data_IF_562655910629
#
_entry.id   IF_562655910629
#
_cell.length_a   1.000
_cell.length_b   1.000
_cell.length_c   1.000
_cell.angle_alpha   90.00
_cell.angle_beta   90.00
_cell.angle_gamma   90.00
#
_symmetry.space_group_name_H-M   'P 1'
#
loop_
_entity.id
_entity.type
_entity.pdbx_description
1 polymer ?
#
# COMPACT_ATOMS: atom_id res chain seq x y z
N UNK A 1 -4.16 -10.44 -1.68
CA UNK A 1 -5.69 -10.38 -2.19
C UNK A 1 -5.76 -11.98 -2.16
N UNK A 2 -6.48 -12.51 -1.47
CA UNK A 2 -7.41 -13.67 -0.96
C UNK A 2 -7.85 -14.74 -2.19
N UNK A 3 -8.37 -14.21 -3.06
CA UNK A 3 -9.43 -14.99 -4.43
C UNK A 3 -8.95 -14.44 -5.51
N UNK A 4 -7.69 -14.18 -6.02
CA UNK A 4 -7.45 -13.60 -7.13
C UNK A 4 -7.93 -12.30 -8.11
N UNK A 5 -8.42 -11.59 -7.15
CA UNK A 5 -9.08 -9.87 -7.42
C UNK A 5 -8.01 -9.15 -8.02
N UNK A 6 -7.68 -9.11 -9.18
CA UNK A 6 -7.31 -7.92 -10.02
C UNK A 6 -6.82 -6.27 -9.89
N UNK A 7 -6.16 -6.30 -9.39
CA UNK A 7 -5.84 -4.30 -9.45
C UNK A 7 -5.45 -4.07 -10.70
N UNK A 8 -6.29 -2.85 -11.02
CA UNK A 8 -6.13 -2.74 -12.42
C UNK A 8 -5.89 -1.15 -12.84
N UNK A 9 -5.99 -0.42 -11.41
CA UNK A 9 -5.26 0.91 -11.75
C UNK A 9 -5.29 1.44 -9.97
N UNK A 10 -4.53 2.67 -10.02
CA UNK A 10 -5.07 3.79 -9.03
C UNK A 10 -5.60 4.95 -8.91
N UNK A 11 -5.45 5.28 -7.86
CA UNK A 11 -6.86 6.43 -7.55
C UNK A 11 -6.59 7.54 -8.63
N UNK A 12 -5.79 8.23 -9.33
CA UNK A 12 -5.26 9.20 -10.90
C UNK A 12 -6.06 8.08 -11.94
N UNK A 13 -6.15 6.99 -11.92
CA UNK A 13 -6.25 5.78 -13.35
C UNK A 13 -7.87 5.39 -13.32
N UNK A 14 -8.92 6.16 -12.45
CA UNK A 14 -10.49 5.71 -11.95
C UNK A 14 -10.94 5.49 -13.18
N UNK A 15 -10.90 6.75 -14.10
CA UNK A 15 -11.49 6.96 -15.44
C UNK A 15 -11.02 5.78 -16.76
N UNK A 16 -9.15 5.46 -16.73
CA UNK A 16 -9.14 4.98 -17.56
C UNK A 16 -9.81 3.56 -17.60
N UNK A 17 -10.28 2.49 -16.36
CA UNK A 17 -10.92 1.24 -16.21
C UNK A 17 -12.40 1.69 -17.35
N UNK A 18 -12.95 2.86 -16.99
CA UNK A 18 -13.92 3.14 -17.87
C UNK A 18 -14.02 3.18 -19.11
N UNK A 19 -12.60 3.94 -19.56
CA UNK A 19 -12.53 4.47 -20.99
C UNK A 19 -12.11 3.48 -21.60
N UNK A 20 -11.95 2.03 -21.26
CA UNK A 20 -11.18 0.71 -22.43
C UNK A 20 -12.73 0.20 -22.73
N UNK A 21 -13.86 0.81 -22.38
CA UNK A 21 -15.13 0.57 -22.79
C UNK A 21 -15.32 -0.90 -22.60
N UNK A 22 -14.97 -1.96 -21.66
CA UNK A 22 -15.44 -3.31 -21.07
C UNK A 22 -15.82 -3.14 -19.71
N UNK A 23 -15.69 -2.07 -19.12
CA UNK A 23 -16.44 -1.67 -17.86
C UNK A 23 -17.70 -2.31 -17.86
N UNK A 24 -18.33 -3.32 -17.54
CA UNK A 24 -20.05 -3.22 -17.31
C UNK A 24 -20.64 -2.28 -15.95
N UNK A 25 -19.77 -2.73 -15.24
CA UNK A 25 -20.36 -1.85 -13.66
C UNK A 25 -18.99 -1.75 -12.79
N UNK A 26 -19.06 -0.34 -12.44
CA UNK A 26 -18.23 0.40 -11.50
C UNK A 26 -18.73 0.66 -10.08
N UNK A 27 -18.79 -0.16 -9.05
CA UNK A 27 -19.63 -0.21 -7.34
C UNK A 27 -17.62 0.81 -6.94
N UNK A 28 -18.27 1.70 -6.03
CA UNK A 28 -17.69 2.53 -5.26
C UNK A 28 -18.17 2.52 -3.98
N UNK A 29 -17.38 2.99 -3.29
CA UNK A 29 -18.16 3.08 -1.51
C UNK A 29 -17.80 4.50 -1.04
N UNK A 30 -16.89 4.76 -0.18
CA UNK A 30 -16.69 5.94 0.76
C UNK A 30 -15.19 7.05 0.19
N UNK A 31 -14.53 6.11 -0.39
CA UNK A 31 -13.40 7.43 -0.29
C UNK A 31 -12.82 6.71 -1.86
N UNK A 32 -11.31 7.99 -2.48
CA UNK A 32 -10.59 8.08 -3.42
C UNK A 32 -11.38 7.65 -4.89
N UNK A 33 -12.57 8.67 -4.43
CA UNK A 33 -14.08 8.27 -5.79
C UNK A 33 -13.48 9.95 -6.47
N UNK A 34 -13.53 10.22 -7.74
CA UNK A 34 -13.77 10.83 -8.89
C UNK A 34 -15.62 11.43 -8.75
N UNK A 35 -16.23 12.25 -8.37
CA UNK A 35 -17.34 12.62 -8.44
C UNK A 35 -17.80 12.57 -10.23
N UNK A 36 -17.04 13.30 -10.92
CA UNK A 36 -17.48 13.17 -11.72
C UNK A 36 -17.20 11.25 -13.54
N UNK A 37 -17.08 10.61 -12.52
CA UNK A 37 -17.17 9.56 -12.96
C UNK A 37 -18.55 8.63 -13.36
N UNK A 38 -19.58 9.36 -12.70
CA UNK A 38 -20.85 8.63 -13.58
C UNK A 38 -21.26 9.40 -14.73
N UNK A 39 -20.72 10.54 -14.85
CA UNK A 39 -20.48 11.03 -15.94
C UNK A 39 -20.21 10.23 -17.13
N UNK A 40 -18.84 10.57 -17.46
CA UNK A 40 -17.97 9.72 -17.87
C UNK A 40 -18.62 8.18 -17.81
N UNK A 41 -19.07 7.35 -16.88
CA UNK A 41 -19.70 6.26 -17.44
C UNK A 41 -21.06 6.01 -18.05
N UNK A 42 -21.54 7.45 -17.92
CA UNK A 42 -22.61 7.43 -18.91
C UNK A 42 -22.54 7.48 -20.56
N UNK A 43 -21.39 8.09 -20.84
CA UNK A 43 -20.77 8.21 -22.59
C UNK A 43 -20.34 6.71 -22.74
N UNK A 44 -20.50 6.01 -21.88
CA UNK A 44 -20.25 4.00 -22.23
C UNK A 44 -21.54 3.58 -21.59
N UNK A 45 -21.26 2.34 -22.05
CA UNK A 45 -22.40 1.12 -21.02
C UNK A 45 -22.62 1.48 -19.83
N UNK A 46 -21.31 1.48 -18.78
CA UNK A 46 -21.16 1.16 -17.53
C UNK A 46 -22.01 1.68 -16.58
N UNK A 47 -22.30 0.87 -16.01
CA UNK A 47 -23.62 0.78 -14.52
C UNK A 47 -22.38 1.75 -13.61
N UNK A 48 -23.44 2.81 -12.67
CA UNK A 48 -22.30 3.36 -12.02
C UNK A 48 -22.81 3.18 -10.64
N UNK A 49 -22.40 2.27 -9.57
CA UNK A 49 -23.18 2.23 -8.11
C UNK A 49 -22.68 3.01 -7.05
N UNK A 50 -23.32 3.36 -5.84
CA UNK A 50 -22.54 3.43 -4.64
C UNK A 50 -23.16 3.00 -3.13
N UNK A 51 -22.19 2.52 -2.77
CA UNK A 51 -22.42 1.92 -1.37
C UNK A 51 -22.79 2.36 -0.59
N UNK A 52 -21.76 3.24 -0.15
CA UNK A 52 -22.05 4.27 1.27
C UNK A 52 -23.11 4.84 1.47
N UNK A 53 -23.08 4.61 2.98
CA UNK A 53 -24.63 5.72 3.84
C UNK A 53 -23.92 7.26 3.64
N UNK A 54 -22.68 7.34 3.57
CA UNK A 54 -22.53 8.96 3.56
C UNK A 54 -22.02 9.59 2.58
N UNK A 55 -21.68 8.54 1.65
CA UNK A 55 -20.93 8.95 0.19
C UNK A 55 -22.07 8.64 -0.82
N UNK A 56 -22.95 9.71 -1.27
CA UNK A 56 -24.28 9.79 -2.51
C UNK A 56 -23.41 10.10 -3.65
N UNK A 57 -23.34 9.93 -4.95
CA UNK A 57 -22.80 10.91 -5.88
C UNK A 57 -23.59 10.63 -7.18
N UNK A 58 -24.30 12.14 -7.07
CA UNK A 58 -25.36 12.45 -8.35
C UNK A 58 -25.35 11.71 -9.53
N UNK A 59 -26.00 11.10 -10.49
CA UNK A 59 -26.08 10.16 -11.60
C UNK A 59 -25.64 8.82 -11.26
N UNK A 60 -25.48 8.24 -9.72
CA UNK A 60 -25.11 6.90 -9.40
C UNK A 60 -26.41 6.21 -8.97
N UNK A 61 -26.50 4.88 -9.40
CA UNK A 61 -27.59 4.17 -8.64
C UNK A 61 -26.56 3.90 -7.18
N UNK A 62 -27.81 4.02 -6.32
CA UNK A 62 -27.54 3.72 -4.82
C UNK A 62 -27.92 2.83 -4.20
N UNK A 63 -27.51 1.49 -3.70
CA UNK A 63 -27.13 0.75 -2.75
C UNK A 63 -27.06 0.49 -1.61
N UNK A 64 -27.60 1.31 -0.42
CA UNK A 64 -26.81 1.02 0.69
C UNK A 64 -26.04 0.03 1.68
N UNK A 65 -25.24 -0.30 1.75
CA UNK A 65 -24.26 -1.38 2.29
C UNK A 65 -25.17 -1.59 3.21
N UNK A 66 -25.67 -3.14 3.94
CA UNK A 66 -26.07 -3.59 5.06
C UNK A 66 -25.37 -4.51 5.41
N UNK A 67 -24.91 -5.01 6.50
CA UNK A 67 -23.88 -5.80 6.69
C UNK A 67 -25.25 -7.77 6.66
N UNK A 68 -26.40 -7.26 7.09
CA UNK A 68 -27.40 -8.53 7.38
C UNK A 68 -27.21 -9.20 6.06
N UNK A 69 -27.47 -8.04 5.00
CA UNK A 69 -27.68 -8.68 3.80
C UNK A 69 -26.80 -8.49 2.66
N UNK A 70 -25.63 -8.61 3.44
CA UNK A 70 -24.59 -8.03 2.41
C UNK A 70 -24.25 -9.41 1.16
N UNK A 71 -24.41 -10.32 1.83
CA UNK A 71 -24.53 -11.44 0.37
C UNK A 71 -25.46 -11.17 -0.59
N UNK A 72 -26.66 -10.97 -0.34
CA UNK A 72 -27.87 -10.15 -1.43
C UNK A 72 -27.56 -9.51 -1.96
N UNK A 73 -27.11 -7.99 -1.40
CA UNK A 73 -26.48 -6.88 -2.02
C UNK A 73 -25.51 -7.17 -3.07
N UNK A 74 -24.16 -8.21 -2.42
CA UNK A 74 -23.42 -8.38 -3.94
C UNK A 74 -23.66 -9.44 -4.97
N UNK A 75 -24.71 -10.24 -4.86
CA UNK A 75 -25.23 -10.56 -5.45
C UNK A 75 -25.73 -9.95 -6.56
N UNK A 76 -26.58 -9.16 -5.89
CA UNK A 76 -27.42 -7.78 -6.92
C UNK A 76 -27.20 -7.10 -7.49
N UNK A 77 -25.62 -6.66 -7.30
CA UNK A 77 -24.50 -5.89 -7.77
C UNK A 77 -24.04 -6.34 -8.94
N UNK A 78 -23.60 -7.61 -9.02
CA UNK A 78 -22.84 -9.01 -10.06
C UNK A 78 -23.84 -9.12 -10.87
N UNK A 79 -25.31 -9.53 -10.45
CA UNK A 79 -26.03 -9.62 -11.60
C UNK A 79 -26.38 -8.50 -12.08
N UNK A 80 -26.35 -7.61 -11.53
CA UNK A 80 -26.18 -6.25 -12.41
C UNK A 80 -25.61 -5.53 -13.40
N UNK A 81 -23.93 -6.03 -13.29
CA UNK A 81 -22.84 -6.29 -14.25
C UNK A 81 -23.27 -7.39 -15.47
N UNK A 82 -23.26 -8.34 -15.02
CA UNK A 82 -23.83 -9.67 -16.02
C UNK A 82 -25.12 -9.43 -17.08
N UNK A 83 -25.88 -8.61 -16.39
CA UNK A 83 -27.36 -7.75 -16.99
C UNK A 83 -26.57 -7.15 -18.57
N UNK A 84 -25.80 -6.01 -18.00
CA UNK A 84 -25.43 -5.11 -18.78
C UNK A 84 -24.10 -5.52 -19.58
N UNK A 85 -23.56 -6.40 -19.50
CA UNK A 85 -22.54 -6.94 -20.52
C UNK A 85 -23.10 -7.07 -22.24
N UNK A 86 -24.03 -7.22 -22.17
CA UNK A 86 -25.29 -7.54 -24.02
C UNK A 86 -24.92 -5.89 -23.96
N UNK A 87 -24.68 -4.73 -23.09
CA UNK A 87 -24.88 -3.42 -23.81
C UNK A 87 -23.64 -2.67 -23.90
N UNK A 88 -22.56 -3.59 -23.96
CA UNK A 88 -21.37 -3.19 -24.50
C UNK A 88 -21.26 -2.58 -26.33
N UNK A 89 -20.74 -0.94 -26.54
CA UNK A 89 -20.48 -0.96 -27.76
C UNK A 89 -19.24 -1.67 -28.45
N UNK A 90 -19.00 -2.51 -29.29
CA UNK A 90 -17.88 -2.72 -29.49
C UNK A 90 -16.80 -1.95 -30.24
N UNK A 91 -17.28 -0.90 -30.70
CA UNK A 91 -17.02 0.11 -31.62
C UNK A 91 -16.30 1.08 -30.42
N UNK A 92 -16.30 1.17 -29.03
CA UNK A 92 -16.12 1.59 -28.16
C UNK A 92 -14.79 0.88 -27.43
N UNK A 93 -15.02 -0.18 -27.38
CA UNK A 93 -13.76 -1.12 -27.07
C UNK A 93 -12.31 -0.64 -27.40
N UNK A 94 -11.26 0.08 -26.60
CA UNK A 94 -10.38 -0.27 -26.50
C UNK A 94 -9.44 -0.72 -25.06
N UNK A 95 -9.00 -1.74 -25.53
CA UNK A 95 -8.10 -2.89 -24.18
C UNK A 95 -6.39 -2.75 -24.91
N UNK A 96 -5.15 -2.04 -24.33
CA UNK A 96 -3.96 -1.87 -24.53
C UNK A 96 -3.29 -3.80 -24.60
N UNK A 97 -2.93 -3.60 -25.96
CA UNK A 97 -2.22 -4.89 -26.16
C UNK A 97 -0.65 -5.62 -25.46
N UNK A 98 -0.39 -4.75 -24.05
CA UNK A 98 0.33 -5.03 -23.10
C UNK A 98 0.14 -5.82 -22.24
N UNK A 99 0.38 -6.90 -21.84
CA UNK A 99 0.30 -7.64 -20.56
C UNK A 99 2.07 -7.57 -19.46
N UNK A 100 1.53 -7.47 -18.48
CA UNK A 100 2.72 -7.38 -17.75
C UNK A 100 2.55 -8.44 -16.63
N UNK A 101 3.43 -9.05 -16.29
CA UNK A 101 3.66 -10.25 -15.18
C UNK A 101 3.46 -9.46 -13.56
N UNK A 102 3.48 -9.55 -12.62
CA UNK A 102 3.19 -9.17 -11.15
C UNK A 102 2.58 -10.15 -10.46
N UNK A 103 3.40 -10.18 -9.15
CA UNK A 103 2.87 -11.37 -8.10
C UNK A 103 2.56 -10.14 -7.28
N UNK A 104 1.20 -10.42 -6.58
CA UNK A 104 0.48 -9.66 -5.94
C UNK A 104 -0.01 -10.76 -4.66
N UNK A 105 -0.49 -10.05 -3.09
CA UNK A 105 -0.93 -10.93 -2.39
C UNK A 105 -0.07 -11.62 -1.40
N UNK A 106 0.75 -10.96 -0.92
CA UNK A 106 1.56 -11.80 0.12
C UNK A 106 1.26 -11.39 1.76
N UNK A 107 -0.24 -11.44 2.55
CA UNK A 107 -0.77 -11.46 3.27
C UNK A 107 0.87 -12.53 4.08
N UNK A 108 0.21 -12.14 5.60
CA UNK A 108 1.19 -12.27 6.75
C UNK A 108 1.30 -14.31 6.98
N UNK A 109 0.46 -14.99 6.01
CA UNK A 109 0.71 -16.60 6.00
C UNK A 109 1.42 -17.07 5.42
N UNK A 110 1.39 -15.98 4.28
CA UNK A 110 2.21 -16.25 3.00
C UNK A 110 3.58 -15.93 2.88
N UNK A 111 3.98 -15.05 3.52
CA UNK A 111 5.59 -14.70 4.16
C UNK A 111 6.15 -15.37 5.38
N UNK A 112 4.87 -15.93 6.29
CA UNK A 112 5.41 -17.26 7.15
C UNK A 112 6.22 -18.34 6.33
N UNK A 113 5.22 -18.63 5.51
CA UNK A 113 5.05 -20.26 4.71
C UNK A 113 6.10 -19.86 3.88
N UNK A 114 6.80 -18.67 3.54
CA UNK A 114 7.85 -18.76 2.67
C UNK A 114 9.41 -18.63 3.47
N UNK A 115 9.41 -17.80 4.89
CA UNK A 115 10.42 -18.04 5.79
C UNK A 115 10.70 -19.27 6.37
N UNK A 116 9.39 -20.34 6.40
CA UNK A 116 9.58 -21.63 7.21
C UNK A 116 10.66 -22.47 6.03
N UNK A 117 10.23 -21.98 4.70
CA UNK A 117 10.85 -22.88 3.78
C UNK A 117 12.37 -22.75 3.62
N UNK A 118 12.90 -21.41 4.55
CA UNK A 118 14.06 -21.38 4.72
C UNK A 118 15.34 -21.72 5.95
N UNK A 119 14.14 -22.31 6.75
CA UNK A 119 14.51 -22.60 8.29
C UNK A 119 14.16 -23.71 8.72
N UNK A 120 13.52 -24.50 7.74
CA UNK A 120 12.97 -25.89 8.13
C UNK A 120 12.21 -26.44 9.50
N UNK A 121 12.13 -24.92 10.04
CA UNK A 121 11.93 -25.33 11.75
C UNK A 121 9.98 -25.81 12.07
N UNK A 122 10.05 -26.47 12.80
CA UNK A 122 8.57 -26.53 12.96
C UNK A 122 7.88 -25.35 13.57
N UNK A 123 6.70 -24.58 13.32
CA UNK A 123 6.05 -23.77 13.42
C UNK A 123 4.81 -24.05 14.42
N UNK A 124 4.91 -23.26 14.93
CA UNK A 124 3.60 -22.93 16.11
C UNK A 124 2.53 -22.24 15.34
N UNK A 125 1.45 -22.74 15.51
CA UNK A 125 -0.01 -22.34 14.88
C UNK A 125 0.17 -21.16 14.14
N UNK A 126 1.03 -19.86 14.61
CA UNK A 126 1.22 -18.60 13.78
C UNK A 126 2.54 -18.47 12.79
N UNK A 127 3.54 -19.81 12.91
CA UNK A 127 4.74 -19.66 12.44
C UNK A 127 5.98 -18.26 12.96
N UNK A 128 7.04 -18.35 12.23
CA UNK A 128 8.37 -17.38 12.89
C UNK A 128 8.84 -16.79 11.23
N UNK A 129 9.19 -15.22 12.35
CA UNK A 129 9.61 -14.63 11.78
C UNK A 129 11.54 -14.16 11.80
N UNK A 130 11.84 -15.48 12.59
CA UNK A 130 12.93 -15.57 12.62
C UNK A 130 14.25 -15.01 11.45
N UNK A 131 13.54 -15.70 10.37
CA UNK A 131 15.35 -15.63 9.16
C UNK A 131 14.69 -14.01 9.14
N UNK A 132 13.65 -13.32 9.01
CA UNK A 132 13.35 -11.83 8.65
C UNK A 132 14.37 -11.04 9.60
N UNK A 133 14.14 -11.67 11.12
CA UNK A 133 14.92 -10.93 12.18
C UNK A 133 16.35 -11.32 12.45
N UNK A 134 16.97 -12.49 11.73
CA UNK A 134 18.68 -12.70 11.66
C UNK A 134 19.11 -12.22 10.52
N UNK A 135 18.06 -11.95 9.04
CA UNK A 135 18.44 -11.03 7.97
C UNK A 135 18.79 -9.53 8.48
N UNK A 136 18.03 -9.08 9.33
CA UNK A 136 18.31 -7.64 9.85
C UNK A 136 19.16 -7.25 10.49
N UNK A 137 19.32 -8.25 11.70
CA UNK A 137 20.36 -8.31 12.60
C UNK A 137 21.85 -8.29 11.88
N UNK A 138 22.38 -9.67 10.89
CA UNK A 138 23.27 -9.31 10.53
C UNK A 138 23.83 -8.36 9.56
N UNK A 139 23.00 -7.88 9.32
CA UNK A 139 22.87 -6.40 8.20
C UNK A 139 22.69 -6.42 6.73
N UNK A 140 22.43 -7.87 6.45
CA UNK A 140 21.87 -8.17 5.23
C UNK A 140 20.81 -7.61 4.42
N UNK A 141 19.95 -7.30 5.12
CA UNK A 141 18.55 -6.34 5.30
C UNK A 141 19.25 -5.00 6.71
N UNK A 142 18.92 -4.46 5.68
CA UNK A 142 18.96 -2.86 6.48
C UNK A 142 17.86 -2.69 7.51
N UNK A 143 16.97 -2.95 6.83
CA UNK A 143 14.93 -2.74 7.56
C UNK A 143 14.42 -3.02 6.59
N UNK A 144 13.14 -3.06 7.28
CA UNK A 144 11.73 -3.02 6.26
C UNK A 144 10.73 -0.93 6.23
N UNK A 145 10.29 -0.95 4.82
CA UNK A 145 9.56 0.18 5.10
C UNK A 145 8.48 -0.38 4.82
N UNK A 146 7.42 0.23 5.06
CA UNK A 146 6.15 0.24 4.58
C UNK A 146 5.45 1.24 4.15
N UNK A 147 5.27 1.15 2.42
CA UNK A 147 4.82 2.08 1.67
C UNK A 147 3.65 2.06 0.87
N UNK A 148 3.03 3.39 1.55
CA UNK A 148 1.86 3.22 1.38
C UNK A 148 1.03 4.90 0.80
N UNK A 149 0.03 4.55 0.39
CA UNK A 149 -1.00 6.24 0.00
C UNK A 149 -1.24 6.44 -1.01
N UNK A 150 -1.26 7.46 -1.73
CA UNK A 150 -2.65 7.89 -2.69
C UNK A 150 -1.08 7.68 -3.89
N UNK A 151 -1.89 9.00 -4.70
CA UNK A 151 -1.48 10.09 -5.97
C UNK A 151 -1.92 11.09 -5.61
N UNK A 152 -1.19 11.87 -5.25
CA UNK A 152 -1.83 13.19 -4.92
C UNK A 152 -1.50 14.47 -6.58
N UNK A 153 -2.69 15.21 -7.02
CA UNK A 153 -3.10 15.76 -8.26
C UNK A 153 -1.86 16.98 -8.16
N UNK A 154 -1.58 17.26 -6.99
CA UNK A 154 -0.72 18.44 -6.59
C UNK A 154 0.72 18.36 -7.20
N UNK A 155 1.25 17.03 -7.45
CA UNK A 155 2.53 16.49 -7.58
C UNK A 155 2.31 15.49 -8.52
N UNK A 156 4.00 15.80 -9.12
CA UNK A 156 4.13 14.68 -10.31
C UNK A 156 3.79 13.49 -10.04
N UNK A 157 2.57 12.97 -11.06
CA UNK A 157 2.09 11.04 -10.29
C UNK A 157 3.06 10.27 -10.32
N UNK A 158 3.57 9.48 -9.42
CA UNK A 158 4.28 8.44 -9.43
C UNK A 158 5.45 8.45 -8.88
N UNK A 159 6.11 10.04 -9.14
CA UNK A 159 7.72 10.78 -8.99
C UNK A 159 8.07 10.24 -8.14
N UNK A 160 7.26 11.06 -6.91
CA UNK A 160 8.18 10.42 -5.11
C UNK A 160 8.44 9.06 -4.83
N UNK A 161 7.13 8.45 -5.10
CA UNK A 161 6.63 7.19 -5.02
C UNK A 161 8.32 6.46 -5.57
N UNK A 162 8.31 6.47 -7.19
CA UNK A 162 9.31 6.03 -7.50
C UNK A 162 10.72 6.10 -7.12
N UNK A 163 10.82 7.34 -6.97
CA UNK A 163 12.15 7.56 -6.48
C UNK A 163 12.45 7.03 -5.11
N UNK A 164 11.73 7.09 -4.28
CA UNK A 164 11.83 6.69 -2.98
C UNK A 164 12.07 5.12 -2.97
N UNK A 165 11.41 4.29 -3.44
CA UNK A 165 11.35 2.90 -3.60
C UNK A 165 12.47 2.56 -4.31
N UNK A 166 13.13 3.08 -5.57
CA UNK A 166 14.80 2.91 -6.19
C UNK A 166 15.56 2.87 -4.73
N UNK A 167 15.89 3.67 -3.97
CA UNK A 167 16.47 4.25 -3.19
C UNK A 167 16.20 3.23 -2.39
N UNK A 168 15.58 2.79 -1.68
CA UNK A 168 15.74 2.16 -1.04
C UNK A 168 15.87 0.80 -0.97
N UNK A 169 15.68 0.35 -2.41
CA UNK A 169 15.99 -0.67 -2.68
C UNK A 169 16.79 -1.27 -2.85
N UNK A 170 18.03 0.00 -3.21
CA UNK A 170 19.69 0.16 -3.55
C UNK A 170 20.49 -0.01 -2.55
N UNK A 171 20.12 0.27 -0.90
CA UNK A 171 20.43 0.23 0.16
C UNK A 171 19.88 -0.88 1.11
N UNK A 172 19.49 -1.93 0.36
CA UNK A 172 18.92 -3.21 1.35
C UNK A 172 17.97 -3.28 2.27
N UNK A 173 16.96 -2.55 1.53
CA UNK A 173 15.69 -2.21 2.54
C UNK A 173 14.70 -2.77 2.00
N UNK A 174 14.18 -3.60 2.55
CA UNK A 174 12.65 -4.54 2.08
C UNK A 174 11.23 -3.09 1.94
N UNK A 175 10.64 -3.54 1.26
CA UNK A 175 9.28 -2.41 0.61
C UNK A 175 8.32 -3.57 0.89
N UNK A 176 7.54 -3.36 1.65
CA UNK A 176 5.79 -3.68 2.27
C UNK A 176 4.94 -2.30 1.09
N UNK A 177 4.51 -2.70 0.23
CA UNK A 177 3.01 -1.98 -0.37
C UNK A 177 1.76 -2.15 -0.08
N UNK A 178 1.08 -1.11 -0.10
CA UNK A 178 -0.22 -1.11 -0.24
C UNK A 178 -0.92 -0.16 -1.28
N UNK A 179 -1.85 -0.23 -1.36
CA UNK A 179 -2.72 0.63 -2.39
C UNK A 179 -2.44 1.26 -3.91
N UNK A 180 -2.01 2.39 -3.98
CA UNK A 180 -1.52 3.15 -5.07
C UNK A 180 0.11 2.81 -5.24
N UNK A 181 0.61 2.96 -4.30
CA UNK A 181 2.24 3.07 -4.03
C UNK A 181 2.42 1.09 -4.58
N UNK A 182 1.97 0.52 -4.40
CA UNK A 182 1.46 -0.71 -5.16
C UNK A 182 1.36 -1.03 -6.01
N UNK A 183 0.48 -0.17 -6.91
CA UNK A 183 -0.15 0.03 -7.77
C UNK A 183 0.85 0.49 -9.24
N UNK A 184 1.77 1.38 -8.42
CA UNK A 184 2.81 2.04 -8.80
C UNK A 184 3.79 0.56 -9.04
N UNK A 185 4.09 0.02 -7.95
CA UNK A 185 5.42 -1.12 -8.39
C UNK A 185 4.60 -2.14 -9.51
N UNK A 186 3.69 -2.51 -9.68
CA UNK A 186 2.91 -2.71 -10.53
C UNK A 186 3.39 -2.31 -11.81
N UNK A 187 3.24 -1.37 -11.82
CA UNK A 187 3.65 -0.52 -13.33
C UNK A 187 4.82 -0.34 -13.78
N UNK A 188 5.70 -0.04 -12.93
CA UNK A 188 7.23 -0.66 -13.45
C UNK A 188 7.78 -1.60 -13.37
N UNK A 189 6.62 -2.75 -12.87
CA UNK A 189 7.86 -4.15 -13.02
C UNK A 189 8.23 -4.85 -11.64
N UNK A 190 7.75 -3.92 -10.57
CA UNK A 190 8.90 -4.11 -9.22
C UNK A 190 8.15 -4.94 -8.45
N UNK A 191 6.86 -5.40 -8.82
CA UNK A 191 6.18 -6.75 -8.27
C UNK A 191 6.52 -8.15 -8.88
N UNK A 192 7.45 -8.30 -10.25
CA UNK A 192 7.98 -9.44 -10.76
C UNK A 192 9.38 -9.65 -10.17
N UNK A 193 9.59 -11.03 -10.00
CA UNK A 193 10.67 -12.00 -9.10
C UNK A 193 11.99 -11.49 -9.96
N UNK A 194 11.66 -10.92 -11.14
CA UNK A 194 12.80 -11.16 -12.04
C UNK A 194 13.54 -9.07 -11.86
N UNK A 195 12.92 -8.71 -10.97
CA UNK A 195 12.78 -7.09 -10.80
C UNK A 195 13.80 -6.89 -10.13
N UNK A 196 15.02 -7.69 -9.76
CA UNK A 196 16.18 -7.86 -8.93
C UNK A 196 17.17 -6.83 -9.02
N UNK A 197 17.46 -5.94 -10.22
CA UNK A 197 18.25 -5.37 -10.88
C UNK A 197 18.62 -3.72 -10.44
N UNK A 198 17.52 -3.45 -9.39
CA UNK A 198 17.47 -1.98 -8.70
C UNK A 198 18.05 -2.62 -7.34
N UNK A 199 18.04 -3.56 -6.78
CA UNK A 199 18.61 -4.31 -5.28
C UNK A 199 19.86 -4.13 -5.15
N UNK A 200 20.13 -3.43 -3.83
CA UNK A 200 21.50 -4.03 -3.69
C UNK A 200 21.75 -5.77 -3.44
N UNK A 201 22.96 -6.19 -2.37
CA UNK A 201 23.55 -7.41 -3.07
C UNK A 201 22.56 -7.97 -1.24
N UNK A 202 22.66 -7.52 -0.57
CA UNK A 202 21.64 -8.17 0.48
C UNK A 202 20.53 -8.61 0.39
N UNK A 203 19.54 -7.65 -0.05
CA UNK A 203 17.81 -7.55 -0.69
C UNK A 203 18.22 -8.80 -1.78
N UNK A 204 18.88 -8.60 -2.78
CA UNK A 204 19.01 -9.46 -3.94
C UNK A 204 18.94 -11.05 -3.37
N UNK A 205 19.71 -11.03 -2.61
CA UNK A 205 20.29 -12.54 -1.91
C UNK A 205 19.09 -13.20 -1.00
N UNK A 206 18.73 -12.26 0.08
CA UNK A 206 16.96 -12.49 0.17
C UNK A 206 15.98 -13.13 -0.63
N UNK A 207 15.84 -12.26 -1.42
CA UNK A 207 14.82 -12.52 -2.76
C UNK A 207 14.72 -13.65 -3.30
N UNK A 208 16.26 -14.15 -3.61
CA UNK A 208 16.77 -15.07 -4.21
C UNK A 208 16.38 -16.02 -3.23
N UNK A 209 16.72 -16.15 -2.38
CA UNK A 209 16.80 -17.40 -0.88
C UNK A 209 14.97 -17.71 -0.92
N UNK A 210 14.13 -16.73 -0.52
CA UNK A 210 13.10 -17.02 -0.30
C UNK A 210 12.02 -16.84 -1.31
N UNK A 211 12.38 -16.48 -2.58
CA UNK A 211 11.63 -16.45 -3.34
C UNK A 211 10.33 -15.68 -3.60
N UNK A 212 10.92 -14.36 -3.53
CA UNK A 212 9.74 -13.28 -3.56
C UNK A 212 10.22 -12.01 -4.19
N UNK A 213 9.94 -11.07 -4.86
CA UNK A 213 10.16 -10.17 -5.23
C UNK A 213 10.70 -9.17 -4.37
N UNK A 214 11.36 -7.95 -5.11
CA UNK A 214 11.87 -7.11 -3.99
C UNK A 214 10.69 -5.94 -3.29
N UNK A 215 9.36 -5.98 -3.86
CA UNK A 215 8.32 -5.48 -3.42
C UNK A 215 7.38 -6.30 -2.74
N UNK A 216 6.45 -6.15 -1.69
CA UNK A 216 6.10 -7.14 -1.36
C UNK A 216 4.36 -6.12 -1.38
N UNK A 217 3.52 -6.90 -2.41
CA UNK A 217 1.99 -6.59 -1.87
C UNK A 217 1.25 -6.84 -1.01
N UNK A 218 1.09 -5.90 0.02
CA UNK A 218 0.09 -6.47 1.00
C UNK A 218 -1.36 -6.44 0.63
N UNK A 219 -1.89 -5.69 -0.19
CA UNK A 219 -3.70 -4.96 -0.42
C UNK A 219 -3.57 -3.75 -0.66
N UNK A 220 -5.17 -3.58 -0.53
CA UNK A 220 -5.53 -2.22 -0.04
C UNK A 220 -4.96 -1.48 1.04
N UNK A 221 -5.23 0.56 0.69
CA UNK A 221 -4.84 1.00 2.14
C UNK A 221 -5.35 0.04 3.34
N UNK A 222 -6.43 0.25 2.96
CA UNK A 222 -7.37 -0.71 4.52
C UNK A 222 -6.85 -1.63 5.17
N UNK A 223 -5.80 -2.65 4.44
CA UNK A 223 -5.12 -3.35 4.64
C UNK A 223 -3.89 -3.10 5.44
N UNK A 224 -3.66 -1.76 5.86
CA UNK A 224 -2.48 -1.66 6.72
C UNK A 224 -2.33 -2.45 7.99
N UNK A 225 -3.07 -2.63 8.55
CA UNK A 225 -3.57 -3.66 10.00
C UNK A 225 -2.67 -4.93 9.68
N UNK A 226 -2.55 -5.81 8.39
CA UNK A 226 -1.86 -6.47 8.13
C UNK A 226 -0.07 -6.19 8.02
N UNK A 227 0.08 -4.90 7.85
CA UNK A 227 1.57 -4.65 8.20
C UNK A 227 1.81 -4.83 9.21
N UNK A 228 1.09 -3.98 9.75
CA UNK A 228 1.52 -3.98 11.61
C UNK A 228 1.30 -5.68 12.09
N UNK A 229 0.53 -6.17 11.87
CA UNK A 229 0.65 -7.46 12.36
C UNK A 229 1.62 -8.54 12.17
N UNK A 230 2.59 -7.91 10.54
CA UNK A 230 3.93 -8.40 10.26
C UNK A 230 4.69 -8.14 11.14
N UNK A 231 4.68 -6.64 11.55
CA UNK A 231 5.57 -5.83 12.25
C UNK A 231 5.59 -5.99 13.79
N UNK A 232 4.80 -6.12 14.39
CA UNK A 232 4.46 -7.07 15.59
C UNK A 232 4.67 -8.58 15.69
N UNK A 233 4.81 -9.30 14.75
CA UNK A 233 5.52 -10.57 15.25
C UNK A 233 6.59 -10.53 15.04
N UNK A 234 7.76 -9.66 13.91
CA UNK A 234 9.00 -9.53 13.83
C UNK A 234 9.46 -8.76 15.33
N UNK A 235 8.46 -8.35 15.79
CA UNK A 235 8.97 -7.33 17.42
C UNK A 235 8.81 -8.54 18.51
N UNK A 236 7.91 -9.65 18.27
CA UNK A 236 7.82 -10.77 19.27
C UNK A 236 9.11 -11.74 19.21
N UNK A 237 9.46 -12.03 17.70
CA UNK A 237 10.28 -12.89 17.44
C UNK A 237 11.95 -12.48 18.12
N UNK A 238 12.39 -11.62 17.20
CA UNK A 238 13.29 -10.51 17.97
C UNK A 238 13.41 -10.67 19.89
N UNK A 239 12.63 -9.94 20.45
CA UNK A 239 11.99 -9.58 21.84
C UNK A 239 12.16 -8.46 21.99
N UNK A 240 12.06 -7.38 21.14
CA UNK A 240 11.99 -6.09 21.02
C UNK A 240 10.27 -5.34 20.79
N UNK A 241 10.32 -4.37 21.25
CA UNK A 241 9.19 -3.03 20.94
C UNK A 241 9.10 -2.93 19.88
N UNK A 242 7.83 -2.99 18.96
CA UNK A 242 7.55 -2.35 17.73
C UNK A 242 8.29 -0.88 17.06
N UNK A 243 8.51 -0.02 18.24
CA UNK A 243 9.09 1.38 18.18
C UNK A 243 11.00 1.73 17.87
N UNK A 244 11.39 0.10 18.42
CA UNK A 244 13.19 -0.39 17.91
C UNK A 244 12.88 -0.41 16.76
N UNK A 245 12.56 -1.10 16.37
CA UNK A 245 12.54 -2.06 15.02
C UNK A 245 13.15 -0.79 14.14
N UNK A 246 14.33 -1.27 13.03
CA UNK A 246 14.56 -0.79 11.87
C UNK A 246 13.46 -0.70 10.90
N UNK A 247 11.94 -0.57 10.96
CA UNK A 247 11.41 -0.68 10.17
C UNK A 247 10.18 1.18 10.28
N UNK A 248 9.73 1.72 9.01
CA UNK A 248 9.34 2.60 9.19
C UNK A 248 7.92 2.58 8.49
N UNK A 249 6.87 3.79 8.36
CA UNK A 249 5.88 3.94 7.69
C UNK A 249 6.14 5.23 6.58
N UNK A 250 6.07 5.16 5.12
CA UNK A 250 6.11 6.25 4.18
C UNK A 250 5.15 6.13 3.21
N UNK A 251 4.72 7.75 3.08
CA UNK A 251 3.41 8.18 2.31
C UNK A 251 3.99 9.28 1.55
N UNK A 252 4.66 8.80 0.53
CA UNK A 252 5.38 9.97 -0.53
C UNK A 252 3.89 11.15 -1.23
N UNK A 253 2.98 10.81 -1.61
CA UNK A 253 2.01 11.40 -2.26
C UNK A 253 0.41 11.45 -1.92
N UNK A 254 0.67 11.28 -0.50
CA UNK A 254 -0.96 11.01 0.24
C UNK A 254 -1.43 12.13 -0.07
N UNK A 255 -2.98 11.97 0.02
CA UNK A 255 -3.83 13.30 -0.57
C UNK A 255 -5.17 13.00 0.20
N UNK A 256 -5.38 12.13 0.94
CA UNK A 256 -7.25 11.90 1.16
C UNK A 256 -6.84 11.96 2.71
N UNK A 257 -7.90 11.81 3.40
CA UNK A 257 -8.27 12.02 5.14
C UNK A 257 -7.83 10.64 5.82
N UNK A 258 -8.42 9.68 4.98
CA UNK A 258 -7.74 8.69 5.49
C UNK A 258 -6.49 7.75 5.38
N UNK A 259 -5.31 8.82 4.70
CA UNK A 259 -3.81 8.64 4.69
C UNK A 259 -3.55 9.26 5.91
N UNK A 260 -4.46 10.42 6.32
CA UNK A 260 -3.83 11.02 7.72
C UNK A 260 -4.20 9.89 8.90
N UNK A 261 -5.40 9.28 9.00
CA UNK A 261 -5.81 8.73 9.52
C UNK A 261 -5.36 7.40 9.77
N UNK A 262 -4.78 6.78 8.83
CA UNK A 262 -3.92 5.33 9.07
C UNK A 262 -2.35 5.83 9.10
N UNK A 263 -2.15 6.83 9.23
CA UNK A 263 -1.00 7.38 9.57
C UNK A 263 -0.56 7.51 11.04
N UNK A 264 -1.65 8.08 11.37
CA UNK A 264 -1.81 8.46 12.97
C UNK A 264 -2.26 6.84 13.52
N UNK A 265 -2.57 5.83 13.10
CA UNK A 265 -2.61 4.97 13.47
C UNK A 265 -1.45 3.79 13.77
N UNK A 266 -0.74 4.14 12.25
CA UNK A 266 0.69 3.93 12.54
C UNK A 266 1.63 4.65 13.77
N UNK A 267 1.28 5.76 13.54
CA UNK A 267 2.43 6.38 14.76
C UNK A 267 1.89 6.11 16.04
N UNK A 268 0.49 5.47 16.47
CA UNK A 268 0.06 4.80 17.70
C UNK A 268 0.52 3.64 18.18
N UNK A 269 1.35 3.37 16.99
CA UNK A 269 1.67 1.84 17.38
C UNK A 269 3.12 2.02 17.53
N UNK A 270 3.66 3.09 17.63
CA UNK A 270 5.56 3.57 17.63
C UNK A 270 6.31 3.66 16.89
N UNK A 271 5.82 3.40 15.27
CA UNK A 271 6.68 3.58 13.94
C UNK A 271 6.41 4.82 13.59
N UNK A 272 7.15 5.73 13.26
CA UNK A 272 7.55 6.76 12.19
C UNK A 272 6.87 7.13 11.03
N UNK A 273 6.46 8.33 10.63
CA UNK A 273 5.91 7.83 9.28
C UNK A 273 6.62 9.28 8.25
N UNK A 274 6.69 9.36 7.86
CA UNK A 274 7.37 9.65 6.63
C UNK A 274 6.43 10.30 5.58
N UNK A 275 6.22 11.86 5.08
CA UNK A 275 5.14 12.38 4.27
C UNK A 275 6.13 13.04 3.41
N UNK A 276 5.98 13.15 2.39
CA UNK A 276 6.60 13.54 0.77
C UNK A 276 5.39 15.01 0.99
N UNK A 277 4.35 14.83 1.38
CA UNK A 277 3.38 16.10 0.90
C UNK A 277 3.13 16.66 2.75
N UNK A 278 2.76 18.23 2.83
CA UNK A 278 2.71 18.82 4.11
C UNK A 278 1.27 18.70 4.02
N UNK A 279 1.08 18.26 5.70
CA UNK A 279 -0.40 17.92 6.03
C UNK A 279 -1.11 19.69 5.57
N UNK A 280 -2.13 19.88 5.31
CA UNK A 280 -2.91 20.95 5.22
C UNK A 280 -3.36 21.49 6.78
N UNK A 281 -3.44 20.76 8.00
CA UNK A 281 -2.86 21.71 9.60
C UNK A 281 -1.97 22.27 9.58
N UNK A 282 -1.07 22.23 8.87
CA UNK A 282 0.21 22.67 9.77
C UNK A 282 0.48 24.60 9.18
N UNK A 283 -0.67 25.03 8.81
CA UNK A 283 -0.92 26.46 8.91
C UNK A 283 -1.16 26.74 10.80
N UNK A 284 -1.20 25.86 11.57
CA UNK A 284 -1.15 25.97 12.84
C UNK A 284 -0.17 25.70 13.80
N UNK A 285 1.04 26.45 14.18
CA UNK A 285 1.95 26.18 14.82
C UNK A 285 1.32 25.02 15.90
N UNK A 286 0.71 24.84 16.74
CA UNK A 286 0.32 24.09 17.92
C UNK A 286 -0.23 22.80 17.15
N UNK A 287 -0.71 22.88 16.19
CA UNK A 287 -0.94 21.18 15.18
C UNK A 287 0.07 20.70 14.97
N UNK A 288 0.80 21.61 14.16
CA UNK A 288 2.02 20.92 13.50
C UNK A 288 3.17 20.35 14.97
N UNK A 289 2.98 21.67 16.36
CA UNK A 289 4.10 20.68 17.24
C UNK A 289 3.59 19.41 18.02
N UNK A 290 1.81 19.36 18.00
CA UNK A 290 1.16 18.22 18.62
C UNK A 290 1.61 16.69 17.24
N UNK A 291 1.68 17.28 16.22
CA UNK A 291 1.48 15.65 15.17
C UNK A 291 2.99 15.67 15.01
N UNK A 292 3.83 16.47 15.39
CA UNK A 292 4.99 16.07 15.18
C UNK A 292 6.20 15.91 16.55
N UNK A 293 5.83 16.98 17.50
CA UNK A 293 6.81 16.55 18.63
C UNK A 293 5.62 15.97 20.07
N UNK A 294 4.41 16.21 20.02
CA UNK A 294 3.60 15.98 20.52
C UNK A 294 3.27 14.26 20.43
N UNK A 295 2.91 13.90 19.75
CA UNK A 295 3.05 12.17 19.16
C UNK A 295 4.09 11.63 19.64
N UNK A 296 5.27 12.13 18.74
CA UNK A 296 6.72 11.64 19.84
C UNK A 296 6.64 10.95 21.36
N UNK A 297 6.27 12.15 22.13
CA UNK A 297 6.40 12.44 22.95
C UNK A 297 5.62 11.07 24.02
N UNK A 298 4.42 11.24 23.54
CA UNK A 298 2.93 10.11 23.67
C UNK A 298 3.24 8.68 23.63
N UNK A 299 3.67 8.30 21.87
CA UNK A 299 3.98 6.78 21.41
C UNK A 299 5.54 6.60 21.08
N UNK A 300 6.81 7.82 21.31
CA UNK A 300 7.70 7.18 20.74
C UNK A 300 7.81 7.60 19.28
N UNK A 301 6.89 8.16 18.40
CA UNK A 301 6.88 7.91 16.93
C UNK A 301 6.52 9.08 16.56
N UNK A 302 6.22 10.15 15.53
CA UNK A 302 5.73 10.85 14.96
C UNK A 302 5.43 11.22 13.65
N UNK A 303 5.23 12.47 12.49
CA UNK A 303 6.09 12.80 11.56
C UNK A 303 7.08 13.40 10.75
N UNK A 304 7.41 12.59 10.25
CA UNK A 304 8.41 13.54 9.57
C UNK A 304 8.56 13.78 8.03
N UNK A 305 8.72 14.92 8.08
CA UNK A 305 7.80 15.36 6.67
C UNK A 305 9.14 16.17 6.07
N UNK A 306 9.16 15.73 4.66
CA UNK A 306 9.73 16.74 3.41
C UNK A 306 9.21 16.45 2.50
N UNK A 307 9.15 17.64 1.79
CA UNK A 307 8.57 17.86 0.07
C UNK A 307 9.70 17.39 -1.05
N UNK A 308 11.07 17.18 -0.67
CA UNK A 308 11.81 16.63 -1.64
C UNK A 308 12.08 15.40 -1.29
N UNK A 309 12.00 14.56 -2.73
CA UNK A 309 12.12 12.95 -2.45
C UNK A 309 13.39 12.37 -2.18
N UNK A 310 14.10 13.82 -2.66
CA UNK A 310 15.87 12.84 -2.46
C UNK A 310 16.05 13.43 -0.76
N UNK A 311 16.04 14.12 -0.07
CA UNK A 311 15.43 14.76 0.82
C UNK A 311 15.00 13.99 2.12
N UNK A 312 13.76 13.40 1.43
CA UNK A 312 13.09 12.29 2.52
C UNK A 312 14.13 11.33 2.49
N UNK A 313 13.98 10.51 1.10
CA UNK A 313 14.50 9.17 1.38
C UNK A 313 15.83 8.78 2.32
N UNK A 314 16.78 9.90 2.14
CA UNK A 314 17.92 9.99 3.21
C UNK A 314 17.37 10.41 4.78
N UNK A 315 16.62 11.12 4.93
CA UNK A 315 16.14 11.12 6.26
C UNK A 315 15.35 9.78 6.55
N UNK A 316 14.70 9.30 5.97
CA UNK A 316 14.28 7.56 6.17
C UNK A 316 15.40 6.51 6.47
N UNK A 317 16.32 6.56 5.74
CA UNK A 317 17.34 5.31 6.12
C UNK A 317 18.12 6.22 6.79
N UNK A 318 18.57 7.40 7.05
CA UNK A 318 18.90 7.98 8.36
C UNK A 318 18.48 7.05 9.92
N UNK A 319 17.01 7.76 9.64
CA UNK A 319 15.72 7.35 10.60
C UNK A 319 15.74 5.33 10.84
N UNK A 320 16.15 4.90 9.64
CA UNK A 320 16.44 3.23 9.96
C UNK A 320 17.46 2.83 10.81
N UNK A 321 18.82 3.68 9.98
CA UNK A 321 20.10 3.99 11.26
C UNK A 321 20.20 3.87 12.30
N UNK A 322 19.49 5.08 12.57
CA UNK A 322 19.78 5.41 13.84
C UNK A 322 18.97 4.16 14.93
N UNK A 323 17.65 3.44 14.32
CA UNK A 323 17.50 2.88 15.33
C UNK A 323 17.54 1.31 15.19
N UNK A 324 18.60 1.06 14.02
CA UNK A 324 19.66 -0.44 14.08
C UNK A 324 21.12 0.37 15.39
N UNK A 325 21.26 1.66 15.04
CA UNK A 325 22.17 1.85 16.27
C UNK A 325 21.98 1.99 17.51
N UNK A 326 21.07 2.08 17.61
CA UNK A 326 20.22 1.91 19.67
C UNK A 326 20.21 0.37 19.25
N UNK A 327 19.84 -0.61 18.64
CA UNK A 327 19.91 -2.36 18.78
C UNK A 327 21.31 -2.72 18.81
N UNK A 328 22.71 -1.61 18.74
CA UNK A 328 23.80 -1.95 18.53
C UNK A 328 23.73 -3.16 18.02
N UNK A 329 23.43 -2.80 16.42
CA UNK A 329 23.78 -3.85 15.39
C UNK A 329 23.88 -3.00 13.40
#
# INVERSE_FOLDING_TARGET
MRHGVRMVGNFLQQENVVLTGVCDLMCVDVQCIFPALPKLAACFHTKFVTSSHIARIPGATHIEFKTEIAMEQAKEIVKMAIDNFKNRDEGKIFIPPVKQPAHVGYPCEIIVSKLDGVTNSHIDELGSYRPAVDAIRSGVLRGAVGIVGCNNPRVRPDYSHFAIMEELLKNDILIVATGCAAQLATKVGLLNKEAKWCCGDGLRRVCDLVDIPPILHMGACVDISRILLLVAGIAKDWGVGMEQLPIVGVAPEWMSEKAVSIANYVIGSGIDVYLGIQPQVMGSSQMTELITEGTRKITGAGFIIDTDPKALVKKIIDGIEAKRAALGI
#
